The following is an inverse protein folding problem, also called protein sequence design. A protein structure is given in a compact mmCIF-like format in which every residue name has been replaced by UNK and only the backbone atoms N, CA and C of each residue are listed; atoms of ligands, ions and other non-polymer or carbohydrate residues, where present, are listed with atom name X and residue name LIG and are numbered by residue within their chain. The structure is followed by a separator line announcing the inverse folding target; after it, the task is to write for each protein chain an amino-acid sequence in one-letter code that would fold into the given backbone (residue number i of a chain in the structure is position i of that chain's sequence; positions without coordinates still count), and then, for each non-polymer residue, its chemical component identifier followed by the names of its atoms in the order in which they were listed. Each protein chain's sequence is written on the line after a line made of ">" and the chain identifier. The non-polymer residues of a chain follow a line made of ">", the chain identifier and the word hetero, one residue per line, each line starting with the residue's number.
data_IF_175014489644
#
_entry.id   IF_175014489644
#
_cell.length_a   1.000
_cell.length_b   1.000
_cell.length_c   1.000
_cell.angle_alpha   90.00
_cell.angle_beta   90.00
_cell.angle_gamma   90.00
#
_symmetry.space_group_name_H-M   'P 1'
#
loop_
_entity.id
_entity.type
_entity.pdbx_description
1 polymer ?
#
# COMPACT_ATOMS: atom_id res chain seq x y z
N UNK A 1 -1.78 2.35 23.17
CA UNK A 1 -1.41 1.19 22.77
C UNK A 1 -2.81 0.55 22.35
N UNK A 2 -2.90 -0.29 21.48
CA UNK A 2 -3.68 -0.57 20.83
C UNK A 2 -3.30 -1.86 19.97
N UNK A 3 -3.61 -3.33 20.67
CA UNK A 3 -4.08 -4.56 19.99
C UNK A 3 -5.20 -4.50 18.61
N UNK A 4 -4.66 -4.94 17.70
CA UNK A 4 -5.32 -5.46 16.37
C UNK A 4 -4.75 -6.78 16.49
N UNK A 5 -6.11 -7.61 16.53
CA UNK A 5 -6.02 -8.92 16.74
C UNK A 5 -6.10 -10.20 15.18
N UNK A 6 -6.35 -9.59 13.98
CA UNK A 6 -6.43 -10.05 12.56
C UNK A 6 -6.49 -9.13 11.63
N UNK A 7 -5.60 -9.09 10.93
CA UNK A 7 -5.68 -7.85 9.58
C UNK A 7 -4.40 -8.68 8.74
N UNK A 8 -4.70 -8.79 7.79
CA UNK A 8 -3.59 -9.57 6.80
C UNK A 8 -3.53 -10.85 6.78
N UNK A 9 -2.52 -11.67 5.92
CA UNK A 9 -2.49 -13.06 6.38
C UNK A 9 -0.73 -13.51 6.49
N UNK A 10 -0.31 -14.51 6.99
CA UNK A 10 0.74 -14.94 7.26
C UNK A 10 1.85 -14.61 5.85
N UNK A 11 2.98 -13.87 5.98
CA UNK A 11 3.69 -13.86 4.58
C UNK A 11 3.30 -12.33 3.52
N UNK A 12 2.34 -11.64 4.01
CA UNK A 12 1.91 -10.23 3.52
C UNK A 12 3.34 -9.55 4.42
N UNK A 13 3.12 -8.56 3.72
CA UNK A 13 3.87 -7.15 4.09
C UNK A 13 3.29 -6.08 4.76
N UNK A 14 3.13 -6.23 6.38
CA UNK A 14 3.02 -5.08 6.75
C UNK A 14 3.31 -3.58 6.16
N UNK A 15 2.62 -2.60 6.37
CA UNK A 15 2.81 -1.16 6.11
C UNK A 15 1.39 -0.38 6.83
N UNK A 16 1.78 0.86 6.96
CA UNK A 16 1.18 2.04 7.81
C UNK A 16 0.91 2.84 6.90
N UNK A 17 -0.14 3.86 6.89
CA UNK A 17 -0.30 5.20 6.02
C UNK A 17 -1.53 5.76 6.07
N UNK A 18 -1.48 6.91 6.27
CA UNK A 18 -3.00 7.74 6.24
C UNK A 18 -3.83 7.30 5.35
N UNK A 19 -4.54 6.35 5.13
CA UNK A 19 -5.44 6.10 3.92
C UNK A 19 -6.87 6.96 3.48
N UNK A 20 -7.61 7.77 4.77
CA UNK A 20 -8.47 8.28 4.61
C UNK A 20 -8.81 9.80 4.34
N UNK A 21 -7.19 10.31 4.72
CA UNK A 21 -6.72 11.57 4.69
C UNK A 21 -7.25 12.41 6.46
N UNK A 22 -7.32 11.94 7.29
CA UNK A 22 -7.99 12.08 8.68
C UNK A 22 -6.89 12.49 9.66
N UNK A 23 -5.29 12.52 9.32
CA UNK A 23 -4.27 12.95 9.77
C UNK A 23 -3.68 11.43 10.83
N UNK A 24 -4.50 10.46 10.78
CA UNK A 24 -3.64 9.38 11.22
C UNK A 24 -3.56 8.36 10.61
N UNK A 25 -1.99 7.93 10.66
CA UNK A 25 -2.29 6.37 9.74
C UNK A 25 -2.86 4.67 10.35
N UNK A 26 -3.02 4.48 9.56
CA UNK A 26 -4.11 3.13 9.38
C UNK A 26 -3.30 1.77 9.25
N UNK A 27 -3.32 0.57 9.48
CA UNK A 27 -2.88 0.00 8.81
C UNK A 27 -2.90 -0.62 7.32
N UNK A 28 -2.20 -1.36 6.60
CA UNK A 28 -2.13 -2.10 5.63
C UNK A 28 -1.17 -3.22 5.37
N UNK A 29 -2.05 -3.98 4.47
CA UNK A 29 -0.57 -5.05 3.69
C UNK A 29 -0.62 -5.33 2.21
N UNK A 30 0.64 -5.66 2.03
CA UNK A 30 1.00 -6.08 0.35
C UNK A 30 1.37 -7.31 0.13
N UNK A 31 0.48 -8.07 -0.44
CA UNK A 31 0.15 -9.35 -0.96
C UNK A 31 1.24 -10.11 -2.16
N UNK A 32 2.36 -10.73 -1.98
CA UNK A 32 2.73 -11.37 -3.12
C UNK A 32 1.54 -11.97 -3.58
N UNK A 33 1.47 -11.50 -5.35
CA UNK A 33 1.16 -12.24 -5.74
C UNK A 33 1.81 -13.71 -7.19
N UNK A 34 1.49 -13.85 -8.00
CA UNK A 34 2.32 -14.32 -9.00
C UNK A 34 3.55 -13.41 -9.65
N UNK A 35 3.37 -11.87 -9.77
CA UNK A 35 4.24 -11.69 -10.25
C UNK A 35 4.45 -9.99 -10.11
N UNK A 36 2.84 -9.46 -9.22
CA UNK A 36 2.74 -8.03 -8.89
C UNK A 36 2.51 -8.55 -7.01
N UNK A 37 2.32 -7.31 -6.63
CA UNK A 37 1.52 -7.14 -5.26
C UNK A 37 0.04 -6.55 -5.84
N UNK A 38 -0.59 -7.13 -4.76
CA UNK A 38 -1.98 -6.62 -4.50
C UNK A 38 -1.90 -6.20 -2.78
N UNK A 39 -2.41 -5.13 -2.74
CA UNK A 39 -2.47 -4.15 -1.82
C UNK A 39 -4.15 -4.05 -0.84
N UNK A 40 -4.27 -4.48 0.34
CA UNK A 40 -5.11 -4.21 1.52
C UNK A 40 -5.22 -3.46 2.38
N UNK A 41 -6.29 -1.98 2.18
CA UNK A 41 -5.86 -0.97 3.51
C UNK A 41 -7.17 -1.08 4.11
N UNK A 42 -6.85 -0.82 5.20
CA UNK A 42 -7.98 -0.92 6.35
C UNK A 42 -8.48 0.66 6.35
N UNK A 43 -8.91 1.31 5.12
CA UNK A 43 -9.38 2.54 5.20
C UNK A 43 -10.16 3.41 6.47
N UNK A 44 -10.79 2.68 6.73
CA UNK A 44 -11.57 2.78 8.20
C UNK A 44 -11.18 2.74 9.36
N UNK A 45 -10.51 2.24 9.47
CA UNK A 45 -9.16 2.17 10.38
C UNK A 45 -9.65 1.37 11.45
N UNK A 46 -10.59 0.68 11.19
CA UNK A 46 -11.14 -0.78 13.11
C UNK A 46 -10.56 -1.41 12.75
N UNK A 47 -9.42 -1.86 12.03
CA UNK A 47 -8.12 -3.22 12.30
C UNK A 47 -8.98 -4.30 12.03
N UNK A 48 -10.24 -4.63 10.87
CA UNK A 48 -10.37 -5.79 10.38
C UNK A 48 -10.85 -5.33 9.22
N UNK A 49 -10.72 -6.68 8.26
CA UNK A 49 -11.04 -6.65 6.70
C UNK A 49 -12.49 -6.00 6.37
N UNK A 50 -12.99 -5.12 5.73
CA UNK A 50 -14.39 -4.92 5.54
C UNK A 50 -14.19 -4.59 4.01
N UNK A 51 -14.94 -6.11 3.14
CA UNK A 51 -15.15 -5.86 1.86
C UNK A 51 -15.99 -4.82 1.14
N UNK A 52 -15.75 -4.06 0.54
CA UNK A 52 -16.07 -3.17 -0.48
C UNK A 52 -16.18 -1.48 0.77
N UNK A 53 -15.60 -1.73 1.97
CA UNK A 53 -15.30 -0.26 2.28
C UNK A 53 -13.76 -0.24 2.52
N UNK A 54 -12.88 -1.32 2.49
CA UNK A 54 -11.46 -1.10 2.36
C UNK A 54 -11.42 -1.61 0.90
N UNK A 55 -9.95 -0.38 0.82
CA UNK A 55 -9.47 -0.35 -0.25
C UNK A 55 -8.42 -1.65 -0.62
N UNK A 56 -8.44 -2.05 -1.86
CA UNK A 56 -7.68 -3.19 -2.62
C UNK A 56 -7.60 -2.70 -4.13
N UNK A 57 -6.04 -2.50 -4.05
CA UNK A 57 -5.41 -2.68 -5.26
C UNK A 57 -5.02 -3.91 -5.71
N UNK A 58 -5.18 -4.41 -6.96
CA UNK A 58 -5.10 -5.52 -7.30
C UNK A 58 -3.27 -6.26 -8.02
N UNK A 59 -3.55 -5.13 -8.27
CA UNK A 59 -1.88 -5.40 -9.19
C UNK A 59 -1.07 -3.74 -9.17
N UNK A 60 0.24 -3.70 -8.35
CA UNK A 60 0.72 -2.63 -8.02
C UNK A 60 2.16 -3.03 -7.56
N UNK A 61 3.42 -2.84 -9.13
CA UNK A 61 4.35 -3.16 -8.53
C UNK A 61 5.03 -4.64 -8.48
N UNK A 62 6.51 -4.97 -8.83
CA UNK A 62 6.80 -6.52 -9.12
C UNK A 62 6.91 -7.16 -7.61
N UNK A 63 6.74 -8.06 -7.63
CA UNK A 63 7.28 -8.89 -6.02
C UNK A 63 8.24 -8.89 -5.76
N UNK A 64 9.34 -8.46 -6.43
CA UNK A 64 10.95 -8.42 -6.14
C UNK A 64 10.73 -6.61 -5.96
N UNK A 65 10.42 -5.73 -6.05
CA UNK A 65 10.38 -4.46 -5.42
C UNK A 65 9.87 -4.49 -4.02
N UNK A 66 10.90 -3.24 -3.48
CA UNK A 66 10.73 -2.87 -2.34
C UNK A 66 9.22 -2.05 -2.06
N UNK A 67 8.26 -1.93 -1.27
CA UNK A 67 7.06 -1.25 -1.10
C UNK A 67 6.95 0.06 -0.39
N UNK A 68 6.69 0.36 -0.64
CA UNK A 68 6.96 2.11 -0.20
C UNK A 68 5.43 3.08 0.16
N UNK A 69 4.95 3.49 1.24
CA UNK A 69 4.07 3.95 1.34
C UNK A 69 4.69 6.05 1.78
N UNK A 70 3.20 6.62 1.20
CA UNK A 70 4.27 7.86 1.73
C UNK A 70 3.03 9.24 0.66
N UNK A 71 2.72 10.43 0.98
CA UNK A 71 1.99 11.56 0.03
C UNK A 71 2.86 11.77 -0.41
N UNK A 72 3.19 11.46 -1.69
CA UNK A 72 3.80 11.67 -2.78
C UNK A 72 3.15 12.90 -3.51
N UNK A 73 2.26 13.45 -3.12
CA UNK A 73 1.53 14.63 -4.02
C UNK A 73 1.22 16.27 -3.36
N UNK A 74 0.82 15.55 -1.94
CA UNK A 74 0.96 16.62 -1.06
C UNK A 74 -0.57 17.01 -0.39
N UNK A 75 -1.00 15.90 -0.75
CA UNK A 75 -2.72 15.96 -0.07
C UNK A 75 -2.86 15.97 1.06
N UNK A 76 -2.03 15.30 2.05
CA UNK A 76 -2.47 14.74 3.19
C UNK A 76 -2.96 12.99 3.20
N UNK A 77 -2.75 12.89 2.07
CA UNK A 77 -3.23 11.31 2.19
C UNK A 77 -2.42 10.74 1.50
N UNK A 78 -1.83 9.14 2.37
CA UNK A 78 -0.91 8.32 2.12
C UNK A 78 -1.33 7.88 0.71
N UNK A 79 -0.05 7.35 -0.25
CA UNK A 79 -0.37 6.52 -1.43
C UNK A 79 0.66 5.46 -1.54
N UNK A 80 0.51 4.28 -2.39
CA UNK A 80 1.25 3.34 -2.32
C UNK A 80 2.65 3.53 -3.64
N UNK A 81 3.42 2.84 -3.66
CA UNK A 81 4.74 3.29 -4.17
C UNK A 81 5.68 1.97 -4.35
N UNK A 82 6.33 1.89 -5.09
CA UNK A 82 7.58 0.53 -5.40
C UNK A 82 9.28 1.50 -5.12
N UNK A 83 10.01 0.85 -5.00
CA UNK A 83 11.24 1.18 -5.30
C UNK A 83 11.41 0.07 -6.23
N UNK A 84 12.10 0.03 -7.31
CA UNK A 84 12.76 -0.99 -8.44
C UNK A 84 14.47 -1.00 -7.67
N UNK A 85 14.68 -1.87 -7.54
CA UNK A 85 16.62 -1.94 -7.31
C UNK A 85 16.90 -2.21 -9.16
N UNK A 86 17.54 -1.79 -9.45
CA UNK A 86 18.45 -1.49 -11.07
C UNK A 86 20.00 -1.75 -9.98
N UNK A 87 21.04 -1.82 -11.07
CA UNK A 87 22.10 -2.25 -11.34
C UNK A 87 22.99 -1.26 -10.29
N UNK A 88 22.80 -0.01 -10.68
CA UNK A 88 23.49 0.94 -9.77
C UNK A 88 22.56 1.71 -9.12
N UNK A 89 21.19 1.95 -8.98
CA UNK A 89 20.28 3.22 -8.87
C UNK A 89 19.21 2.31 -8.28
N UNK A 90 17.53 2.99 -7.71
CA UNK A 90 16.63 2.46 -7.45
C UNK A 90 16.34 3.53 -8.36
N UNK A 91 14.85 2.67 -8.75
CA UNK A 91 13.81 3.80 -9.29
C UNK A 91 12.23 3.24 -8.90
N UNK A 92 11.86 4.73 -8.70
CA UNK A 92 10.51 5.09 -7.98
C UNK A 92 10.06 5.15 -8.23
N UNK A 93 8.72 3.65 -8.40
CA UNK A 93 7.29 3.93 -9.16
C UNK A 93 6.22 4.50 -8.28
N UNK A 94 5.31 5.62 -8.17
CA UNK A 94 4.69 5.99 -6.87
C UNK A 94 3.13 5.96 -7.43
N UNK A 95 1.98 6.04 -6.68
CA UNK A 95 0.49 5.84 -7.55
C UNK A 95 0.46 7.49 -6.75
N UNK A 96 1.27 8.44 -7.13
CA UNK A 96 1.20 9.62 -7.00
C UNK A 96 -0.56 10.42 -7.16
N UNK A 97 -1.26 9.74 -7.95
CA UNK A 97 -2.80 9.97 -8.03
C UNK A 97 -3.69 9.02 -7.34
N UNK A 98 -3.14 7.79 -6.80
CA UNK A 98 -3.98 7.62 -5.47
C UNK A 98 -4.95 6.39 -6.32
N UNK A 99 -4.81 6.11 -7.40
CA UNK A 99 -6.05 5.42 -8.15
C UNK A 99 -5.36 3.54 -8.27
N UNK A 100 -4.50 3.29 -7.80
CA UNK A 100 -3.83 2.19 -7.70
C UNK A 100 -3.85 1.41 -8.91
N UNK A 101 -3.66 2.22 -9.98
CA UNK A 101 -3.13 1.59 -11.32
C UNK A 101 -1.98 2.05 -11.79
N UNK A 102 -1.35 0.75 -12.40
CA UNK A 102 0.09 0.60 -12.60
C UNK A 102 -0.03 1.49 -13.83
N UNK A 103 0.65 2.70 -13.67
CA UNK A 103 0.57 3.69 -15.05
C UNK A 103 2.01 3.88 -15.29
N UNK A 104 2.65 3.73 -16.71
CA UNK A 104 4.29 3.79 -16.77
C UNK A 104 3.55 5.50 -17.24
N UNK A 105 5.11 6.26 -17.16
CA UNK A 105 4.63 6.88 -17.73
C UNK A 105 5.12 7.35 -19.23
#
# INVERSE_FOLDING_TARGET
>A
DIFISQFGLIGDTPMSGDWNNDGKDEIGVARKGTSYYSYYLDANGNGLWDAGVDITIPSFGFITDTVLVGDWNGDGKDEIGVARKGTSYYSYYLDANGNGIWEQP
#
